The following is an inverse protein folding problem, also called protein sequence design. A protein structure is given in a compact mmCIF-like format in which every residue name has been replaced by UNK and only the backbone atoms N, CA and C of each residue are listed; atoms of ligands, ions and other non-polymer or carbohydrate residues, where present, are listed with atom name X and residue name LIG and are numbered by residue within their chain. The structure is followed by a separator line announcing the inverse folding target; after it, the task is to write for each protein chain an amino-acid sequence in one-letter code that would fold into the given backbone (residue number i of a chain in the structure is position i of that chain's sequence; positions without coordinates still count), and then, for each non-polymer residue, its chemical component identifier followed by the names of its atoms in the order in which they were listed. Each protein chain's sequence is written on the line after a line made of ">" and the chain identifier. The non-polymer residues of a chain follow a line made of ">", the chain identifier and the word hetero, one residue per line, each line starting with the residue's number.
data_IF_092497219369
#
_entry.id   IF_092497219369
#
_cell.length_a   1.000
_cell.length_b   1.000
_cell.length_c   1.000
_cell.angle_alpha   90.00
_cell.angle_beta   90.00
_cell.angle_gamma   90.00
#
_symmetry.space_group_name_H-M   'P 1'
#
loop_
_entity.id
_entity.type
_entity.pdbx_description
1 polymer ?
#
# COMPACT_ATOMS: atom_id res chain seq x y z
N UNK A 1 14.93 -23.07 -5.41
CA UNK A 1 14.77 -21.37 -5.65
C UNK A 1 14.88 -21.68 -7.27
N UNK A 2 14.11 -21.60 -8.21
CA UNK A 2 13.81 -22.24 -9.61
C UNK A 2 14.31 -20.95 -10.36
N UNK A 3 15.52 -20.55 -11.18
CA UNK A 3 16.38 -19.79 -11.60
C UNK A 3 16.27 -19.97 -13.06
N UNK A 4 16.06 -21.36 -13.44
CA UNK A 4 15.71 -21.87 -14.71
C UNK A 4 14.41 -21.24 -16.02
N UNK A 5 14.49 -21.54 -17.07
CA UNK A 5 13.59 -21.26 -17.64
C UNK A 5 12.56 -22.44 -17.71
N UNK A 6 12.55 -23.24 -17.24
CA UNK A 6 11.93 -24.48 -17.59
C UNK A 6 12.10 -26.07 -15.81
N UNK A 7 10.96 -25.84 -15.57
CA UNK A 7 11.10 -27.37 -14.42
C UNK A 7 10.13 -28.59 -14.95
N UNK A 8 10.96 -29.30 -14.81
CA UNK A 8 10.17 -30.92 -14.71
C UNK A 8 10.10 -31.42 -13.55
N UNK A 9 8.96 -32.16 -13.48
CA UNK A 9 8.66 -32.77 -12.24
C UNK A 9 7.59 -33.90 -12.49
N UNK A 10 8.11 -34.75 -12.20
CA UNK A 10 6.72 -36.31 -12.24
C UNK A 10 5.78 -36.33 -11.04
N UNK A 11 4.89 -36.46 -10.90
CA UNK A 11 3.82 -36.14 -10.36
C UNK A 11 2.68 -37.44 -10.66
N UNK A 12 2.07 -38.27 -9.65
CA UNK A 12 1.30 -38.84 -10.08
C UNK A 12 -0.17 -38.07 -10.73
N UNK A 13 -0.76 -39.25 -11.53
CA UNK A 13 -2.20 -38.41 -12.16
C UNK A 13 -3.04 -37.98 -11.11
N UNK A 14 -3.73 -37.00 -11.79
CA UNK A 14 -4.34 -35.99 -10.19
C UNK A 14 -4.43 -34.61 -11.02
N UNK A 15 -5.26 -34.11 -9.85
CA UNK A 15 -5.67 -32.30 -9.68
C UNK A 15 -4.29 -31.78 -9.53
N UNK A 16 -3.96 -30.97 -9.82
CA UNK A 16 -2.53 -29.99 -9.70
C UNK A 16 -2.84 -28.34 -9.81
N UNK A 17 -2.08 -27.91 -8.60
CA UNK A 17 -2.61 -26.39 -8.58
C UNK A 17 -0.90 -26.13 -8.60
N UNK A 18 -0.09 -25.06 -9.26
CA UNK A 18 0.82 -24.13 -9.40
C UNK A 18 0.14 -22.91 -8.89
N UNK A 19 1.09 -22.14 -8.13
CA UNK A 19 1.29 -20.98 -7.38
C UNK A 19 2.67 -20.33 -7.77
N UNK A 20 2.66 -19.62 -8.58
CA UNK A 20 3.48 -18.19 -8.67
C UNK A 20 3.54 -17.01 -7.98
N UNK A 21 4.68 -16.54 -6.89
CA UNK A 21 4.75 -15.87 -6.15
C UNK A 21 5.06 -14.61 -6.97
N UNK A 22 4.73 -13.71 -7.36
CA UNK A 22 5.82 -12.28 -7.71
C UNK A 22 5.78 -11.36 -6.13
N UNK A 23 7.01 -10.82 -5.99
CA UNK A 23 7.17 -9.92 -4.58
C UNK A 23 7.26 -9.06 -5.91
N UNK A 24 6.07 -8.06 -5.84
CA UNK A 24 6.59 -6.43 -6.25
C UNK A 24 7.36 -5.65 -5.25
N UNK A 25 8.28 -4.79 -5.63
CA UNK A 25 8.92 -3.84 -5.18
C UNK A 25 8.57 -3.08 -4.02
N UNK A 26 6.99 -3.19 -4.15
CA UNK A 26 6.25 -2.80 -2.76
C UNK A 26 5.94 -3.74 -1.40
N UNK A 27 6.51 -4.29 -1.87
CA UNK A 27 6.33 -6.10 -0.93
C UNK A 27 4.86 -6.66 -1.58
N UNK A 28 4.08 -6.26 -1.86
CA UNK A 28 2.78 -7.10 -2.36
C UNK A 28 3.07 -8.03 -3.03
N UNK A 29 2.31 -9.57 -2.91
CA UNK A 29 2.45 -10.33 -3.52
C UNK A 29 1.39 -10.88 -4.71
N UNK A 30 1.91 -10.87 -5.66
CA UNK A 30 0.71 -11.13 -6.64
C UNK A 30 0.85 -12.87 -6.61
N UNK A 31 0.09 -13.91 -6.55
CA UNK A 31 -0.20 -14.61 -6.52
C UNK A 31 -0.91 -15.65 -7.88
N UNK A 32 -0.77 -15.83 -9.40
CA UNK A 32 -1.01 -16.46 -10.31
C UNK A 32 -1.46 -17.55 -9.88
N UNK A 33 -2.52 -18.13 -10.47
CA UNK A 33 -2.85 -19.60 -9.37
C UNK A 33 -3.16 -20.12 -11.45
N UNK A 34 -2.34 -21.72 -11.52
CA UNK A 34 -2.54 -22.31 -12.63
C UNK A 34 -3.19 -23.65 -11.77
N UNK A 35 -4.71 -23.76 -12.60
CA UNK A 35 -4.86 -25.18 -11.80
C UNK A 35 -4.99 -26.13 -13.42
N UNK A 36 -4.77 -27.33 -13.24
CA UNK A 36 -4.64 -28.64 -14.07
C UNK A 36 -4.59 -30.11 -13.62
N UNK A 37 -5.36 -30.95 -14.82
CA UNK A 37 -5.01 -32.18 -14.90
C UNK A 37 -4.05 -32.97 -15.23
N UNK A 38 -3.65 -33.78 -14.71
CA UNK A 38 -2.43 -34.58 -15.27
C UNK A 38 -2.96 -36.21 -15.30
N UNK A 39 -3.31 -36.93 -16.22
CA UNK A 39 -3.60 -38.20 -17.16
C UNK A 39 -2.19 -38.80 -16.71
N UNK A 40 -2.60 -40.51 -16.08
CA UNK A 40 -1.66 -41.66 -16.40
C UNK A 40 -1.00 -41.36 -17.66
N UNK A 41 0.31 -41.18 -17.05
CA UNK A 41 1.19 -41.38 -18.37
C UNK A 41 1.74 -39.94 -19.27
N UNK A 42 0.55 -38.81 -18.79
CA UNK A 42 0.31 -37.33 -19.63
C UNK A 42 2.00 -36.92 -18.97
N UNK A 43 2.32 -35.65 -20.46
CA UNK A 43 3.32 -35.22 -20.35
C UNK A 43 2.34 -33.95 -20.11
N UNK A 44 2.21 -32.94 -19.17
CA UNK A 44 1.50 -31.81 -19.54
C UNK A 44 2.33 -30.21 -19.21
N UNK A 45 2.79 -29.77 -20.08
CA UNK A 45 3.49 -28.38 -20.41
C UNK A 45 3.09 -27.25 -19.55
N UNK A 46 2.90 -26.37 -18.52
CA UNK A 46 2.43 -25.46 -18.17
C UNK A 46 2.96 -24.50 -18.26
N UNK A 47 2.87 -22.90 -19.34
CA UNK A 47 3.48 -21.56 -19.28
C UNK A 47 2.93 -21.13 -18.04
N UNK A 48 3.98 -20.44 -17.26
CA UNK A 48 3.92 -19.98 -16.32
C UNK A 48 4.25 -18.41 -16.93
N UNK A 49 3.46 -17.31 -17.05
CA UNK A 49 3.39 -15.86 -17.42
C UNK A 49 4.38 -15.33 -16.33
N UNK A 50 6.05 -15.12 -16.35
CA UNK A 50 6.14 -13.80 -15.76
C UNK A 50 5.19 -12.56 -15.47
N UNK A 51 4.68 -12.13 -14.36
CA UNK A 51 3.77 -11.21 -14.60
C UNK A 51 4.66 -9.86 -14.48
N UNK A 52 5.33 -9.30 -15.11
CA UNK A 52 6.46 -7.84 -15.32
C UNK A 52 4.71 -6.97 -15.27
N UNK A 53 4.02 -6.71 -14.50
CA UNK A 53 3.08 -5.53 -14.43
C UNK A 53 4.83 -4.63 -13.72
N UNK A 54 4.95 -3.66 -14.20
CA UNK A 54 5.21 -2.43 -13.59
C UNK A 54 4.44 -2.05 -12.35
N UNK A 55 4.77 -1.64 -11.05
CA UNK A 55 3.50 -0.96 -10.06
C UNK A 55 2.96 0.29 -10.86
N UNK A 56 3.34 0.55 -11.84
CA UNK A 56 3.87 2.02 -12.06
C UNK A 56 2.37 1.78 -13.52
N UNK A 57 2.62 1.11 -13.66
CA UNK A 57 1.79 0.30 -14.89
C UNK A 57 0.53 0.12 -15.00
N UNK A 58 0.38 -0.79 -13.27
CA UNK A 58 -0.92 -1.14 -12.91
C UNK A 58 -1.69 0.30 -11.63
N UNK A 59 -1.14 0.99 -11.86
CA UNK A 59 -1.55 2.23 -11.30
C UNK A 59 -1.63 3.43 -12.05
N UNK A 60 -1.50 3.19 -13.36
CA UNK A 60 -1.47 4.11 -14.64
C UNK A 60 -3.22 4.51 -14.25
N UNK A 61 -3.43 5.57 -14.73
CA UNK A 61 -4.33 6.47 -14.45
C UNK A 61 -5.43 6.40 -13.03
N UNK A 62 -4.49 6.09 -12.17
CA UNK A 62 -5.42 6.51 -10.92
C UNK A 62 -4.74 7.64 -10.24
N UNK A 63 -6.18 8.38 -10.57
CA UNK A 63 -6.17 10.31 -10.53
C UNK A 63 -6.83 10.46 -8.59
N UNK A 64 -6.19 10.53 -8.08
CA UNK A 64 -7.03 11.18 -6.21
C UNK A 64 -7.80 12.04 -6.27
N UNK A 65 -8.34 12.32 -7.58
CA UNK A 65 -9.73 13.18 -8.01
C UNK A 65 -10.80 12.73 -7.14
N UNK A 66 -11.09 10.90 -7.13
CA UNK A 66 -12.33 10.46 -7.13
C UNK A 66 -12.57 10.24 -5.59
N UNK A 67 -11.77 10.74 -5.02
CA UNK A 67 -12.35 10.94 -3.19
C UNK A 67 -12.22 11.86 -2.54
N UNK A 68 -13.35 12.41 -1.68
CA UNK A 68 -13.56 13.29 -0.85
C UNK A 68 -13.13 12.75 0.38
N UNK A 69 -12.60 13.77 1.29
CA UNK A 69 -12.81 14.08 2.65
C UNK A 69 -12.96 15.09 3.07
N UNK A 70 -13.06 15.44 4.87
CA UNK A 70 -13.28 16.51 5.27
C UNK A 70 -11.73 17.25 6.21
N UNK A 71 -12.07 18.43 5.98
CA UNK A 71 -10.96 19.39 7.26
C UNK A 71 -11.33 19.55 8.70
N UNK A 72 -10.79 19.86 9.28
CA UNK A 72 -11.20 20.19 10.93
C UNK A 72 -12.51 20.89 10.65
N UNK A 73 -13.00 22.13 10.06
CA UNK A 73 -13.80 22.69 9.91
C UNK A 73 -15.12 21.84 9.02
N UNK A 74 -15.33 21.05 8.74
CA UNK A 74 -15.83 19.94 8.02
C UNK A 74 -16.07 19.84 6.85
N UNK A 75 -15.19 20.94 6.13
CA UNK A 75 -15.49 21.39 4.62
C UNK A 75 -14.57 20.45 3.79
N UNK A 76 -15.07 19.94 2.66
CA UNK A 76 -15.01 18.97 1.42
C UNK A 76 -13.12 19.34 0.95
N UNK A 77 -12.99 18.55 1.11
CA UNK A 77 -10.94 18.68 0.66
C UNK A 77 -11.49 17.35 -0.23
N UNK A 78 -11.15 17.91 -1.44
CA UNK A 78 -10.94 16.84 -2.84
C UNK A 78 -9.54 16.38 -3.03
N UNK A 79 -9.33 14.57 -3.44
CA UNK A 79 -7.95 14.53 -3.45
C UNK A 79 -6.82 15.31 -4.49
N UNK A 80 -7.56 15.72 -5.67
CA UNK A 80 -6.84 16.93 -5.96
C UNK A 80 -6.22 18.03 -5.64
N UNK A 81 -6.84 18.58 -4.10
CA UNK A 81 -7.01 19.66 -3.34
C UNK A 81 -5.29 19.20 -2.05
N UNK A 82 -5.21 17.53 -2.07
CA UNK A 82 -4.31 17.78 -0.95
C UNK A 82 -3.17 17.61 -0.55
N UNK A 83 -2.53 18.32 -1.86
CA UNK A 83 -1.35 18.88 -1.57
C UNK A 83 -0.52 18.59 -3.57
N UNK A 84 0.37 19.48 -3.53
CA UNK A 84 1.43 20.32 -4.47
C UNK A 84 2.46 19.02 -4.40
N UNK A 85 2.69 18.49 -3.60
CA UNK A 85 4.18 17.54 -3.34
C UNK A 85 3.78 15.86 -3.56
N UNK A 86 4.75 15.28 -3.45
CA UNK A 86 4.67 14.16 -3.53
C UNK A 86 4.03 13.72 -2.00
N UNK A 87 3.16 12.99 -1.73
CA UNK A 87 2.59 12.32 -0.32
C UNK A 87 2.46 10.75 -0.52
N UNK A 88 2.56 10.89 1.04
CA UNK A 88 2.09 9.91 1.60
C UNK A 88 0.91 10.07 2.74
N UNK A 89 -0.13 8.98 1.90
CA UNK A 89 -1.21 9.39 2.78
C UNK A 89 -1.39 7.93 3.35
N UNK A 90 -2.15 7.74 4.37
CA UNK A 90 -2.55 6.92 5.85
C UNK A 90 -4.28 7.03 6.05
N UNK A 91 -4.77 6.38 5.90
CA UNK A 91 -5.85 5.79 6.45
C UNK A 91 -5.72 5.21 7.54
N UNK A 92 -5.95 5.44 9.00
CA UNK A 92 -5.09 5.07 9.91
C UNK A 92 -6.30 4.72 11.26
N UNK A 93 -6.50 3.48 11.67
CA UNK A 93 -7.74 3.32 12.52
C UNK A 93 -6.91 2.91 13.97
N UNK A 94 -7.20 3.81 14.49
CA UNK A 94 -7.09 4.26 16.41
C UNK A 94 -7.42 3.15 17.22
N UNK A 95 -5.55 3.06 17.48
CA UNK A 95 -5.89 1.37 18.76
C UNK A 95 -5.96 0.14 18.52
N UNK A 96 -5.68 0.05 17.05
CA UNK A 96 -5.60 -1.12 16.49
C UNK A 96 -3.89 -1.04 16.38
N UNK A 97 -3.86 -2.56 16.71
CA UNK A 97 -1.98 -2.95 16.48
C UNK A 97 -1.20 -2.64 15.38
N UNK A 98 -1.89 -3.19 14.07
CA UNK A 98 -1.48 -2.80 13.19
C UNK A 98 -0.85 -0.98 12.70
N UNK A 99 -1.92 -0.08 13.25
CA UNK A 99 -1.31 1.26 12.80
C UNK A 99 -1.08 2.06 14.24
N UNK A 100 -0.66 0.94 15.35
CA UNK A 100 0.26 1.39 16.81
C UNK A 100 1.87 1.00 16.14
N UNK A 101 2.07 -0.12 15.70
CA UNK A 101 3.19 -0.80 14.72
C UNK A 101 3.84 0.46 13.77
N UNK A 102 2.90 0.99 13.39
CA UNK A 102 3.55 2.07 12.01
C UNK A 102 4.08 3.43 12.65
N UNK A 103 3.35 3.66 13.33
CA UNK A 103 3.45 4.99 14.30
C UNK A 103 4.54 4.61 15.10
N UNK A 104 4.74 4.02 15.78
CA UNK A 104 6.12 3.68 16.32
C UNK A 104 7.00 3.62 15.25
N UNK A 105 7.59 2.60 14.41
CA UNK A 105 8.23 3.05 13.04
C UNK A 105 8.59 4.52 13.02
N UNK A 106 7.81 5.15 12.43
CA UNK A 106 7.43 6.52 12.16
C UNK A 106 8.77 7.20 13.60
N UNK A 107 8.02 7.25 15.10
CA UNK A 107 8.87 7.68 15.57
C UNK A 107 10.20 7.32 16.08
N UNK A 108 10.74 5.88 15.74
CA UNK A 108 11.88 5.62 15.78
C UNK A 108 13.09 5.25 14.82
N UNK A 109 12.20 5.84 13.13
CA UNK A 109 13.07 7.00 12.34
C UNK A 109 12.83 8.49 12.31
N UNK A 110 13.03 8.87 13.58
CA UNK A 110 12.22 10.11 13.60
C UNK A 110 13.24 11.10 12.10
N UNK A 111 13.90 11.56 12.58
CA UNK A 111 15.07 12.52 11.49
C UNK A 111 14.65 11.68 10.04
N UNK A 112 14.67 10.46 9.60
CA UNK A 112 14.06 10.16 8.35
C UNK A 112 12.54 10.89 7.69
N UNK A 113 12.01 10.71 8.76
CA UNK A 113 10.43 10.49 8.57
C UNK A 113 10.64 12.75 8.76
N UNK A 114 11.00 13.45 9.54
CA UNK A 114 11.25 14.83 9.28
C UNK A 114 11.95 14.93 8.05
N UNK A 115 13.05 14.52 7.58
CA UNK A 115 13.24 14.70 6.44
C UNK A 115 12.38 14.36 5.18
N UNK A 116 11.46 13.72 5.23
CA UNK A 116 10.91 13.25 4.22
C UNK A 116 10.35 14.42 2.81
N UNK A 117 10.97 13.20 1.69
CA UNK A 117 10.99 14.58 0.72
C UNK A 117 9.07 14.28 0.09
N UNK A 118 8.17 14.21 1.06
CA UNK A 118 6.70 14.05 0.54
C UNK A 118 5.72 14.62 2.04
N UNK A 119 4.81 14.95 1.48
CA UNK A 119 3.49 15.63 2.57
C UNK A 119 3.39 14.06 3.38
N UNK A 120 2.92 14.58 4.31
CA UNK A 120 2.46 13.23 5.33
C UNK A 120 0.71 13.70 5.67
N UNK A 121 -0.14 12.93 5.05
CA UNK A 121 -1.46 13.24 5.35
C UNK A 121 -2.14 11.65 6.21
N UNK A 122 -2.52 12.10 6.99
CA UNK A 122 -3.63 11.16 8.18
C UNK A 122 -4.74 11.11 7.74
N UNK A 123 -5.28 10.22 7.59
CA UNK A 123 -6.52 10.31 7.06
C UNK A 123 -7.22 9.45 8.79
N UNK A 124 -8.17 10.12 9.46
CA UNK A 124 -8.55 9.63 10.69
C UNK A 124 -10.41 9.74 10.56
N UNK A 125 -10.58 8.69 11.66
CA UNK A 125 -12.13 8.87 11.45
C UNK A 125 -13.04 9.74 11.75
N UNK A 126 -12.95 10.03 12.68
CA UNK A 126 -13.61 11.33 13.49
C UNK A 126 -12.31 12.49 14.16
N UNK A 127 -12.58 13.39 15.04
CA UNK A 127 -11.92 14.25 15.80
C UNK A 127 -11.45 13.15 17.32
N UNK A 128 -12.33 12.12 17.64
CA UNK A 128 -12.07 11.35 18.70
C UNK A 128 -10.50 10.27 18.46
N UNK A 129 -10.39 10.28 17.07
CA UNK A 129 -9.22 9.60 16.85
C UNK A 129 -7.93 9.94 17.41
N UNK A 130 -8.22 11.37 17.83
CA UNK A 130 -7.06 12.35 18.17
C UNK A 130 -6.74 12.12 19.72
N UNK A 131 -7.57 11.60 20.52
CA UNK A 131 -7.30 11.61 21.93
C UNK A 131 -6.47 9.87 22.25
N UNK A 132 -5.80 9.24 20.90
CA UNK A 132 -4.66 8.21 21.01
C UNK A 132 -3.65 8.88 21.74
N UNK A 133 -3.36 8.55 22.56
CA UNK A 133 -1.76 9.01 23.30
C UNK A 133 -0.68 9.15 22.44
N UNK A 134 -0.62 7.90 21.56
CA UNK A 134 0.48 7.61 20.14
C UNK A 134 0.33 8.67 19.16
N UNK A 135 -0.58 8.65 18.37
CA UNK A 135 -1.11 9.76 17.33
C UNK A 135 -1.17 11.13 17.60
N UNK A 136 -0.97 11.07 18.95
CA UNK A 136 -0.72 13.01 19.50
C UNK A 136 0.79 12.66 19.67
N UNK A 137 1.46 12.10 20.31
CA UNK A 137 2.74 12.13 20.38
C UNK A 137 3.50 12.02 18.69
N UNK A 138 2.89 11.54 17.80
CA UNK A 138 2.85 11.63 16.23
C UNK A 138 3.15 12.42 16.01
N UNK A 139 1.99 13.52 15.95
CA UNK A 139 1.61 14.62 15.63
C UNK A 139 2.34 15.74 16.77
N UNK A 140 2.77 15.82 17.29
CA UNK A 140 3.51 16.69 18.21
C UNK A 140 4.84 16.75 17.48
N UNK A 141 5.91 15.32 17.49
CA UNK A 141 7.08 14.89 16.93
C UNK A 141 6.88 15.55 15.68
N UNK A 142 6.18 15.44 14.68
CA UNK A 142 5.98 15.55 13.08
C UNK A 142 5.00 16.58 13.05
N UNK A 143 5.19 18.26 13.25
CA UNK A 143 4.02 18.98 12.86
C UNK A 143 3.85 19.48 11.45
N UNK A 144 4.73 19.18 10.66
CA UNK A 144 4.34 19.16 9.58
C UNK A 144 3.19 17.95 8.87
N UNK A 145 2.64 16.80 9.56
CA UNK A 145 1.41 16.25 9.16
C UNK A 145 0.33 16.60 9.38
N UNK A 146 -0.58 16.68 8.14
CA UNK A 146 -1.83 17.39 8.31
C UNK A 146 -3.06 16.07 8.51
N UNK A 147 -3.96 15.94 8.92
CA UNK A 147 -4.82 15.33 9.49
C UNK A 147 -6.44 15.53 8.64
N UNK A 148 -6.89 15.15 8.20
CA UNK A 148 -8.09 14.85 7.69
C UNK A 148 -9.26 14.00 7.58
N UNK A 149 -10.12 14.38 8.17
CA UNK A 149 -11.77 12.90 8.56
C UNK A 149 -12.27 12.44 7.59
N UNK A 150 -12.05 11.18 7.74
CA UNK A 150 -12.48 10.40 6.60
C UNK A 150 -13.11 9.03 7.57
N UNK A 151 -14.44 8.67 6.67
CA UNK A 151 -15.75 7.57 7.59
C UNK A 151 -15.27 6.13 7.42
N UNK A 152 -13.78 6.51 5.69
CA UNK A 152 -13.39 5.04 5.17
C UNK A 152 -14.12 4.50 4.75
N UNK A 153 -15.31 3.83 4.96
CA UNK A 153 -15.96 2.87 4.23
C UNK A 153 -15.91 2.86 2.37
N UNK A 154 -16.45 4.19 2.09
CA UNK A 154 -16.62 4.36 0.49
C UNK A 154 -15.18 4.60 0.26
N UNK A 155 -14.27 5.27 0.67
CA UNK A 155 -12.85 5.92 0.25
C UNK A 155 -12.02 4.66 0.69
N UNK A 156 -11.80 3.81 1.17
CA UNK A 156 -10.60 3.08 1.59
C UNK A 156 -10.96 1.25 0.71
N UNK A 157 -12.42 1.18 0.61
CA UNK A 157 -12.73 -0.02 -0.31
C UNK A 157 -12.30 0.87 -1.57
N UNK A 158 -12.56 1.57 -2.40
CA UNK A 158 -12.71 2.27 -3.57
C UNK A 158 -11.12 1.88 -4.05
N UNK A 159 -10.13 2.73 -2.82
CA UNK A 159 -8.84 2.74 -3.50
C UNK A 159 -8.40 1.88 -3.19
N UNK A 160 -8.53 0.61 -2.09
CA UNK A 160 -7.62 -0.58 -1.69
C UNK A 160 -8.06 -1.66 -2.75
N UNK A 161 -9.58 -1.55 -3.35
CA UNK A 161 -9.46 -2.29 -4.65
C UNK A 161 -9.20 -1.94 -5.86
N UNK A 162 -8.71 -0.84 -6.68
CA UNK A 162 -7.99 -0.06 -7.01
C UNK A 162 -6.12 -0.65 -7.40
N UNK A 163 -6.22 -0.33 -5.99
CA UNK A 163 -4.81 -0.32 -6.10
C UNK A 163 -4.22 -1.79 -5.42
N UNK A 164 -5.07 -2.96 -5.55
CA UNK A 164 -4.92 -4.27 -5.60
C UNK A 164 -4.60 -5.11 -4.35
N UNK A 165 -4.83 -4.22 -3.30
CA UNK A 165 -4.67 -4.25 -1.92
C UNK A 165 -6.01 -4.51 -1.03
N UNK A 166 -5.78 -5.13 0.63
CA UNK A 166 -7.09 -5.69 0.71
C UNK A 166 -7.67 -4.49 1.63
N UNK A 167 -9.05 -4.45 1.33
CA UNK A 167 -9.72 -3.15 2.26
C UNK A 167 -10.23 -3.41 3.33
N UNK A 168 -10.03 -4.66 3.89
CA UNK A 168 -10.48 -4.85 5.24
C UNK A 168 -9.27 -4.84 6.19
N UNK A 169 -7.99 -4.30 5.82
CA UNK A 169 -6.83 -3.94 6.21
C UNK A 169 -6.54 -2.66 6.64
N UNK A 170 -6.02 -2.05 7.71
CA UNK A 170 -5.70 -1.22 8.33
C UNK A 170 -3.82 -0.92 8.42
N UNK A 171 -3.35 0.03 8.28
CA UNK A 171 -3.64 0.75 7.88
C UNK A 171 -3.60 0.77 6.57
N UNK A 172 -4.35 1.47 5.73
CA UNK A 172 -4.37 1.69 4.35
C UNK A 172 -2.93 3.11 3.81
N UNK A 173 -1.87 2.41 2.94
CA UNK A 173 -1.01 3.42 2.71
C UNK A 173 -0.95 3.66 0.97
N UNK A 174 -0.94 4.50 1.05
CA UNK A 174 -0.61 5.38 -0.44
C UNK A 174 0.48 6.45 -0.85
N UNK A 175 1.58 5.86 -1.27
CA UNK A 175 2.51 7.13 -1.90
C UNK A 175 1.95 7.72 -3.39
N UNK A 176 2.37 9.11 -3.62
CA UNK A 176 2.07 9.23 -4.65
C UNK A 176 3.02 10.36 -4.92
N UNK A 177 3.18 10.75 -6.51
CA UNK A 177 4.02 11.65 -7.40
C UNK A 177 3.31 13.21 -6.84
N UNK A 178 3.82 13.99 -7.28
CA UNK A 178 3.53 15.55 -7.27
C UNK A 178 2.43 15.64 -8.20
N UNK A 179 2.19 15.05 -9.14
CA UNK A 179 0.72 14.93 -9.93
C UNK A 179 -0.09 14.08 -9.80
N UNK A 180 0.05 13.38 -8.24
CA UNK A 180 -1.21 12.70 -7.56
C UNK A 180 -1.08 11.14 -7.96
N UNK A 181 -0.60 10.66 -8.69
CA UNK A 181 -0.38 9.45 -9.84
C UNK A 181 0.45 8.83 -8.45
N UNK A 182 -0.66 7.38 -7.94
CA UNK A 182 -0.03 6.51 -7.02
C UNK A 182 1.33 5.96 -7.46
N UNK A 183 1.92 5.59 -6.89
CA UNK A 183 3.04 4.81 -6.83
C UNK A 183 3.44 3.34 -6.06
N UNK A 184 2.88 3.48 -4.88
CA UNK A 184 3.01 2.56 -3.83
C UNK A 184 1.50 2.39 -3.03
N UNK A 185 1.28 1.47 -2.56
CA UNK A 185 0.41 0.53 -1.91
C UNK A 185 0.40 -0.39 -1.37
N UNK A 186 -0.17 -0.08 -0.16
CA UNK A 186 -0.36 -1.12 0.91
C UNK A 186 -1.07 -1.16 1.91
N UNK A 187 -1.61 -2.34 2.44
CA UNK A 187 -2.89 -2.50 3.46
C UNK A 187 -2.35 -3.56 4.75
N UNK A 188 -2.50 -3.04 5.93
CA UNK A 188 -2.32 -3.88 7.19
C UNK A 188 -0.76 -3.07 7.23
N UNK A 189 -0.26 -3.37 8.49
CA UNK A 189 1.27 -3.64 8.92
C UNK A 189 1.88 -4.71 8.23
N UNK A 190 3.12 -4.79 7.87
CA UNK A 190 4.18 -5.50 8.12
C UNK A 190 5.71 -4.39 8.29
N UNK A 191 6.32 -5.80 9.05
CA UNK A 191 7.89 -5.20 9.74
C UNK A 191 8.65 -4.17 8.67
N UNK A 192 9.17 -3.31 8.83
CA UNK A 192 9.77 -2.60 8.26
C UNK A 192 9.10 -1.41 7.46
N UNK A 193 7.69 -1.44 7.32
CA UNK A 193 6.87 -0.82 6.74
C UNK A 193 7.64 0.44 6.87
N UNK A 194 7.52 1.49 7.43
CA UNK A 194 8.80 2.70 7.85
C UNK A 194 9.59 3.40 6.91
N UNK A 195 10.74 1.79 7.44
CA UNK A 195 11.68 1.96 5.76
C UNK A 195 11.28 1.52 4.49
N UNK A 196 10.69 1.41 4.42
CA UNK A 196 10.26 1.13 2.97
C UNK A 196 9.61 2.95 2.48
N UNK A 197 8.59 3.12 3.09
CA UNK A 197 8.17 4.29 2.63
C UNK A 197 9.07 5.26 2.86
N UNK A 198 10.28 5.35 3.66
CA UNK A 198 11.41 6.36 3.82
C UNK A 198 11.85 6.00 2.19
N UNK A 199 12.31 4.94 1.79
CA UNK A 199 13.16 4.60 0.78
C UNK A 199 11.84 4.65 -0.56
N UNK A 200 10.79 4.53 -0.40
CA UNK A 200 10.31 4.60 -1.80
C UNK A 200 9.85 6.36 -1.78
N UNK A 201 9.55 6.85 -1.07
CA UNK A 201 9.68 8.60 -1.38
C UNK A 201 11.00 9.47 -1.29
N UNK A 202 12.06 8.67 -1.12
CA UNK A 202 13.77 9.09 -1.58
C UNK A 202 13.75 9.19 -2.84
N UNK A 203 13.81 7.72 -3.40
CA UNK A 203 13.71 7.61 -4.81
C UNK A 203 12.98 7.90 -5.79
N UNK A 204 11.20 9.11 -5.56
CA UNK A 204 10.34 9.69 -6.21
C UNK A 204 10.82 10.95 -6.23
N UNK A 205 11.29 11.23 -4.85
CA UNK A 205 11.67 13.13 -5.46
C UNK A 205 12.78 13.72 -6.47
N UNK A 206 13.23 12.24 -6.64
CA UNK A 206 14.48 12.98 -7.55
C UNK A 206 14.16 12.66 -9.21
N UNK A 207 13.13 12.58 -9.14
CA UNK A 207 12.37 12.54 -10.71
C UNK A 207 11.32 14.03 -10.93
#
# INVERSE_FOLDING_TARGET
>A
KWDGNELKISVPAGQYKVITDNRLPNGNIFASRYIFVVGEGETKTVKLEKYHADLADMLDNFTLDEFKVSDENGNTVKGSELTKNPAVLMWLEQGKEPTEHILNEMLEQEADFQNLPADIIFMVKDKAALENAKLTKVLSTFPRIRVLYDTFVPNVETLARRMYVDPEKLPLIIVTTKELNAVYACSGYNVGSGDMLVKICRNFAGK
#
